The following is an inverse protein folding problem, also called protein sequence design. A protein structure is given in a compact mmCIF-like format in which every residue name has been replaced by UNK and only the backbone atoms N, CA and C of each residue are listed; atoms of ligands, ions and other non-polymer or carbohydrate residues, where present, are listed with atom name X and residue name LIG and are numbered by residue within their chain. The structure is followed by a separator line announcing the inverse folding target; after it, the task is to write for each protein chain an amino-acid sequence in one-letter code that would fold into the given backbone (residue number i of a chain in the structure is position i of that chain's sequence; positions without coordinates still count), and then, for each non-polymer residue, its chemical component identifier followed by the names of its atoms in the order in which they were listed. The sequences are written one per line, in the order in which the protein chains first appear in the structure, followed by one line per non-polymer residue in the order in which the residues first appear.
data_IF_076314258475
#
_entry.id   IF_076314258475
#
_cell.length_a   1.000
_cell.length_b   1.000
_cell.length_c   1.000
_cell.angle_alpha   90.00
_cell.angle_beta   90.00
_cell.angle_gamma   90.00
#
_symmetry.space_group_name_H-M   'P 1'
#
loop_
_entity.id
_entity.type
_entity.pdbx_description
1 polymer ?
#
# COMPACT_ATOMS: atom_id res chain seq x y z
N UNK A 1 3.09 45.17 -38.60
CA UNK A 1 4.26 44.64 -39.18
C UNK A 1 4.31 43.51 -38.53
N UNK A 2 3.90 42.20 -39.68
CA UNK A 2 3.60 41.40 -41.13
C UNK A 2 5.42 41.23 -41.05
N UNK A 3 5.58 39.79 -40.56
CA UNK A 3 6.00 39.30 -41.78
C UNK A 3 6.26 37.59 -41.30
N UNK A 4 5.83 36.26 -41.65
CA UNK A 4 5.25 35.50 -42.75
C UNK A 4 6.25 34.96 -43.46
N UNK A 5 5.63 33.71 -43.70
CA UNK A 5 7.14 32.84 -44.16
C UNK A 5 8.09 31.83 -43.86
N UNK A 6 7.75 30.33 -43.88
CA UNK A 6 7.56 29.56 -45.03
C UNK A 6 7.25 28.28 -44.80
N UNK A 7 6.75 27.43 -45.44
CA UNK A 7 6.27 25.95 -45.63
C UNK A 7 8.12 25.00 -45.91
N UNK A 8 8.29 24.22 -45.89
CA UNK A 8 8.77 23.23 -46.98
C UNK A 8 8.34 21.50 -46.64
N UNK A 9 7.28 21.43 -47.29
CA UNK A 9 7.07 20.29 -47.93
C UNK A 9 8.34 19.31 -48.43
N UNK A 10 9.06 18.56 -48.46
CA UNK A 10 9.55 17.54 -49.38
C UNK A 10 9.15 15.94 -49.12
N UNK A 11 8.18 15.78 -50.34
CA UNK A 11 7.82 14.36 -50.94
C UNK A 11 9.22 14.20 -51.76
N UNK A 12 9.38 12.78 -51.88
CA UNK A 12 9.69 11.59 -52.76
C UNK A 12 10.42 10.66 -51.89
N UNK A 13 10.80 9.45 -52.42
CA UNK A 13 9.74 8.86 -53.98
C UNK A 13 10.36 7.35 -53.12
N UNK A 14 9.15 6.34 -54.42
CA UNK A 14 8.85 5.29 -53.76
C UNK A 14 10.66 4.39 -54.86
N UNK A 15 10.89 3.63 -54.91
CA UNK A 15 11.69 2.54 -55.67
C UNK A 15 11.18 1.17 -55.04
N UNK A 16 10.32 0.43 -56.32
CA UNK A 16 10.18 -0.78 -55.98
C UNK A 16 11.44 -1.61 -56.74
N UNK A 17 11.77 -2.78 -55.86
CA UNK A 17 12.45 -3.60 -56.32
C UNK A 17 11.59 -5.05 -56.16
N UNK A 18 11.35 -5.50 -57.31
CA UNK A 18 11.58 -7.04 -57.08
C UNK A 18 12.47 -7.89 -57.80
N UNK A 19 12.74 -8.82 -57.16
CA UNK A 19 13.23 -10.33 -57.48
C UNK A 19 13.21 -11.24 -56.93
N UNK A 20 12.65 -12.46 -56.16
CA UNK A 20 12.56 -13.56 -57.02
C UNK A 20 13.15 -15.01 -56.03
N UNK A 21 12.46 -15.68 -55.58
CA UNK A 21 12.12 -16.99 -55.43
C UNK A 21 13.90 -17.99 -54.91
N UNK A 22 13.80 -18.70 -54.08
CA UNK A 22 14.41 -19.53 -53.96
C UNK A 22 14.09 -20.69 -52.95
N UNK A 23 13.09 -21.44 -53.52
CA UNK A 23 13.07 -22.96 -52.49
C UNK A 23 14.00 -23.33 -51.62
N UNK A 24 13.53 -23.58 -50.39
CA UNK A 24 14.43 -24.71 -50.02
C UNK A 24 14.78 -24.43 -48.20
N UNK A 25 13.73 -25.38 -47.18
CA UNK A 25 14.58 -26.17 -45.95
C UNK A 25 13.25 -25.71 -44.84
N UNK A 26 12.59 -26.52 -45.09
CA UNK A 26 11.53 -26.64 -43.77
C UNK A 26 12.62 -27.05 -42.08
N UNK A 27 12.87 -25.58 -41.73
CA UNK A 27 13.55 -25.96 -40.39
C UNK A 27 11.93 -25.56 -39.31
N UNK A 28 11.82 -26.38 -38.63
CA UNK A 28 10.70 -26.43 -37.63
C UNK A 28 11.24 -25.91 -36.53
N UNK A 29 11.05 -24.33 -36.34
CA UNK A 29 11.53 -23.77 -35.18
C UNK A 29 10.35 -24.08 -34.60
N UNK A 30 10.62 -25.18 -33.49
CA UNK A 30 9.23 -25.37 -32.48
C UNK A 30 9.56 -24.14 -31.00
N UNK A 31 9.06 -23.29 -31.25
CA UNK A 31 8.53 -21.83 -29.93
C UNK A 31 8.27 -22.48 -29.04
N UNK A 32 9.15 -23.21 -28.04
CA UNK A 32 8.55 -23.59 -26.66
C UNK A 32 8.43 -22.35 -25.83
N UNK A 33 6.71 -21.50 -26.28
CA UNK A 33 6.24 -20.63 -25.42
C UNK A 33 6.68 -21.42 -23.77
N UNK A 34 7.41 -21.18 -23.45
CA UNK A 34 7.51 -21.33 -21.68
C UNK A 34 6.73 -20.68 -21.07
N UNK A 35 5.45 -20.74 -20.94
CA UNK A 35 4.98 -19.66 -20.15
C UNK A 35 5.08 -19.84 -18.87
N UNK A 36 5.89 -18.71 -18.48
CA UNK A 36 5.91 -18.69 -17.28
C UNK A 36 4.60 -18.48 -16.47
N UNK A 37 3.61 -19.78 -15.76
CA UNK A 37 2.62 -19.51 -15.04
C UNK A 37 3.30 -19.01 -13.83
N UNK A 38 2.62 -17.56 -13.05
CA UNK A 38 3.28 -17.40 -11.94
C UNK A 38 2.84 -18.72 -11.15
N UNK A 39 3.75 -19.21 -10.32
CA UNK A 39 4.01 -19.91 -9.16
C UNK A 39 2.33 -19.38 -8.07
N UNK A 40 1.64 -20.71 -7.63
CA UNK A 40 0.64 -20.29 -7.04
C UNK A 40 1.17 -19.29 -5.61
N UNK A 41 0.98 -18.56 -5.37
CA UNK A 41 1.77 -17.65 -3.66
C UNK A 41 0.63 -18.31 -2.91
N UNK A 42 1.30 -19.17 -1.91
CA UNK A 42 0.48 -19.49 -0.98
C UNK A 42 0.07 -18.07 -0.29
N UNK A 43 -1.36 -18.01 -0.30
CA UNK A 43 -1.55 -17.00 0.65
C UNK A 43 -2.04 -17.31 1.86
N UNK A 44 -0.64 -17.21 3.00
CA UNK A 44 -0.85 -17.33 4.55
C UNK A 44 -1.74 -16.44 5.04
N UNK A 45 -3.06 -16.51 4.68
CA UNK A 45 -4.08 -16.03 4.93
C UNK A 45 -3.70 -16.38 7.09
N UNK A 46 -3.79 -15.61 7.78
CA UNK A 46 -4.22 -15.79 9.25
C UNK A 46 -5.68 -16.50 9.38
N UNK A 47 -5.31 -17.30 10.78
CA UNK A 47 -6.48 -18.03 10.89
C UNK A 47 -7.29 -17.28 12.34
N UNK A 48 -8.49 -17.88 12.79
CA UNK A 48 -8.94 -17.12 13.85
C UNK A 48 -8.54 -17.53 14.95
N UNK A 49 -7.76 -16.50 16.09
CA UNK A 49 -7.10 -17.14 17.05
C UNK A 49 -5.69 -16.61 16.83
N UNK A 50 -5.45 -16.74 15.58
CA UNK A 50 -4.24 -16.30 15.00
C UNK A 50 -4.04 -15.08 15.80
N UNK A 51 -2.31 -14.44 15.95
CA UNK A 51 -2.05 -13.19 16.27
C UNK A 51 -2.04 -11.99 14.68
N UNK A 52 -2.05 -11.16 14.78
CA UNK A 52 -2.12 -10.07 13.55
C UNK A 52 -0.58 -9.86 13.43
N UNK A 53 -0.61 -10.88 11.99
CA UNK A 53 0.84 -10.30 11.69
C UNK A 53 1.72 -9.28 11.68
N UNK A 54 2.87 -9.34 12.17
CA UNK A 54 4.07 -8.32 12.98
C UNK A 54 4.29 -7.74 11.63
N UNK A 55 4.10 -8.12 10.07
CA UNK A 55 4.42 -7.70 8.57
C UNK A 55 3.66 -6.42 9.03
N UNK A 56 2.34 -6.28 9.61
CA UNK A 56 1.50 -5.22 9.26
C UNK A 56 1.81 -4.31 10.92
N UNK A 57 1.57 -4.95 11.94
CA UNK A 57 1.71 -5.00 13.59
C UNK A 57 3.01 -3.25 13.46
N UNK A 58 3.96 -4.28 13.17
CA UNK A 58 5.31 -3.34 13.38
C UNK A 58 5.78 -2.14 12.81
N UNK A 59 5.26 -1.94 11.56
CA UNK A 59 5.25 -0.90 10.72
C UNK A 59 4.48 0.15 11.29
N UNK A 60 2.89 -0.44 11.26
CA UNK A 60 1.95 0.61 12.33
C UNK A 60 1.95 1.08 13.43
N UNK A 61 2.43 0.07 14.15
CA UNK A 61 3.26 0.91 15.16
C UNK A 61 4.44 2.13 15.07
N UNK A 62 5.23 2.01 14.31
CA UNK A 62 6.05 2.62 13.93
C UNK A 62 5.26 4.14 13.33
N UNK A 63 4.46 3.84 12.75
CA UNK A 63 3.57 5.15 12.18
C UNK A 63 3.08 5.85 13.14
N UNK A 64 2.03 5.49 14.10
CA UNK A 64 1.16 5.81 15.20
C UNK A 64 2.17 6.28 16.36
N UNK A 65 3.45 5.77 16.42
CA UNK A 65 4.15 6.66 17.80
C UNK A 65 4.62 7.70 17.15
N UNK A 66 5.24 8.14 15.64
CA UNK A 66 5.61 8.84 14.86
C UNK A 66 4.16 10.01 15.06
N UNK A 67 3.64 9.45 14.74
CA UNK A 67 2.17 10.61 14.13
C UNK A 67 2.04 11.26 15.55
N UNK A 68 1.59 10.59 17.14
CA UNK A 68 1.86 10.78 18.63
C UNK A 68 2.84 12.07 18.54
N UNK A 69 4.31 12.17 18.10
CA UNK A 69 5.17 13.13 18.24
C UNK A 69 5.05 13.76 17.22
N UNK A 70 4.43 14.11 16.53
CA UNK A 70 4.44 14.95 15.51
C UNK A 70 5.10 14.62 14.32
N UNK A 71 5.27 13.65 14.29
CA UNK A 71 6.94 12.96 13.30
C UNK A 71 6.21 12.59 11.90
N UNK A 72 6.69 12.97 10.61
CA UNK A 72 6.21 11.70 9.73
C UNK A 72 7.43 11.24 9.07
N UNK A 73 8.41 10.97 9.79
CA UNK A 73 9.82 9.72 9.92
C UNK A 73 9.42 8.42 9.20
N UNK A 74 10.11 7.80 8.29
CA UNK A 74 9.88 6.58 8.38
C UNK A 74 8.45 6.21 7.84
N UNK A 75 7.02 7.56 7.92
CA UNK A 75 5.85 7.36 7.59
C UNK A 75 5.43 6.42 6.02
N UNK A 76 6.33 6.85 4.97
CA UNK A 76 5.96 6.42 3.92
C UNK A 76 6.67 4.90 3.56
N UNK A 77 7.68 4.68 4.34
CA UNK A 77 8.28 3.50 4.47
C UNK A 77 7.59 2.65 4.88
N UNK A 78 7.10 2.94 6.22
CA UNK A 78 6.50 2.33 6.97
C UNK A 78 5.47 1.46 6.12
N UNK A 79 4.20 2.78 5.66
CA UNK A 79 3.14 2.26 4.86
C UNK A 79 3.43 1.38 3.47
N UNK A 80 4.16 1.62 3.03
CA UNK A 80 4.65 0.97 2.00
C UNK A 80 5.09 -0.74 2.53
N UNK A 81 5.58 -0.87 3.60
CA UNK A 81 5.68 -2.23 3.87
C UNK A 81 4.51 -2.55 4.29
N UNK A 82 3.61 -1.68 5.17
CA UNK A 82 2.23 -2.51 4.96
C UNK A 82 1.65 -2.93 3.88
N UNK A 83 1.36 -2.16 3.09
CA UNK A 83 0.79 -2.54 1.68
C UNK A 83 1.15 -3.53 1.28
N UNK A 84 2.44 -4.00 1.04
CA UNK A 84 3.28 -5.22 0.60
C UNK A 84 2.82 -6.11 1.40
N UNK A 85 3.11 -5.96 2.63
CA UNK A 85 2.67 -7.06 3.39
C UNK A 85 1.38 -7.53 3.33
N UNK A 86 -0.26 -6.73 3.18
CA UNK A 86 -1.66 -6.66 2.92
C UNK A 86 -1.66 -7.52 1.48
N UNK A 87 -1.23 -6.85 0.34
CA UNK A 87 -0.87 -7.48 -0.59
C UNK A 87 -0.55 -9.37 -0.80
N UNK A 88 0.23 -9.55 0.04
CA UNK A 88 0.71 -10.76 0.48
C UNK A 88 -0.58 -12.00 1.25
N UNK A 89 -1.35 -10.95 1.68
CA UNK A 89 -2.42 -11.87 2.73
C UNK A 89 -3.75 -11.94 1.57
N UNK A 90 -3.55 -11.06 0.62
CA UNK A 90 -4.53 -11.51 -0.47
C UNK A 90 -5.90 -11.22 -0.07
N UNK A 91 -7.31 -10.98 -0.67
CA UNK A 91 -8.08 -10.68 -0.63
C UNK A 91 -8.96 -9.96 0.80
N UNK A 92 -8.50 -10.71 1.92
CA UNK A 92 -9.46 -10.68 3.36
C UNK A 92 -8.25 -8.72 3.68
N UNK A 93 -7.38 -8.47 3.40
CA UNK A 93 -6.31 -7.48 3.74
C UNK A 93 -6.44 -6.21 2.64
N UNK A 94 -7.76 -6.23 1.24
CA UNK A 94 -7.42 -5.49 0.54
C UNK A 94 -7.44 -4.60 1.21
N UNK A 95 -8.40 -3.88 1.86
CA UNK A 95 -8.59 -2.76 2.46
C UNK A 95 -7.30 -2.15 2.93
N UNK A 96 -7.03 -3.00 3.91
CA UNK A 96 -5.54 -2.24 4.25
C UNK A 96 -4.48 -2.07 3.44
N UNK A 97 -4.21 -2.90 2.45
CA UNK A 97 -3.39 -2.79 1.45
C UNK A 97 -3.63 -1.10 0.92
N UNK A 98 -5.13 -0.92 0.83
CA UNK A 98 -5.64 0.37 -0.34
C UNK A 98 -5.12 2.15 1.10
N UNK A 99 -5.72 1.39 2.13
CA UNK A 99 -5.05 2.32 3.31
C UNK A 99 -4.07 3.28 3.27
N UNK A 100 -3.05 1.71 3.54
CA UNK A 100 -1.59 1.84 3.48
C UNK A 100 -0.79 2.70 2.35
N UNK A 101 -1.25 2.19 0.79
CA UNK A 101 -0.98 2.96 -0.40
C UNK A 101 -1.58 4.46 0.09
N UNK A 102 -2.54 4.51 0.22
CA UNK A 102 -3.05 6.13 0.54
C UNK A 102 -2.50 6.61 1.77
N UNK A 103 -2.19 6.41 2.58
CA UNK A 103 -0.98 6.81 3.66
C UNK A 103 -0.10 7.14 3.25
N UNK A 104 0.72 6.46 2.34
CA UNK A 104 2.40 6.56 1.88
C UNK A 104 2.19 7.84 1.25
N UNK A 105 1.40 8.35 0.64
CA UNK A 105 1.21 9.84 -0.16
C UNK A 105 0.91 10.36 0.45
N UNK A 106 0.76 10.51 1.74
CA UNK A 106 0.86 11.86 2.51
C UNK A 106 1.25 13.00 2.34
N UNK A 107 0.95 14.52 2.08
CA UNK A 107 1.63 15.60 1.99
C UNK A 107 1.99 16.23 3.25
N UNK A 108 1.67 16.30 4.49
CA UNK A 108 1.75 16.81 5.73
C UNK A 108 1.14 15.98 6.68
N UNK A 109 1.30 16.40 7.79
CA UNK A 109 0.64 16.42 9.27
C UNK A 109 -1.08 15.71 9.03
N UNK A 110 -1.44 16.98 8.70
CA UNK A 110 -2.67 16.72 8.69
C UNK A 110 -3.40 15.47 7.96
N UNK A 111 -2.71 15.61 6.63
CA UNK A 111 -3.15 14.49 5.86
C UNK A 111 -3.00 12.84 6.11
N UNK A 112 -1.96 13.03 6.52
CA UNK A 112 -0.73 11.90 6.95
C UNK A 112 -2.23 11.54 8.17
N UNK A 113 -2.60 12.12 9.21
CA UNK A 113 -3.61 11.62 10.25
C UNK A 113 -4.83 11.33 10.03
N UNK A 114 -5.31 12.09 8.64
CA UNK A 114 -6.77 11.79 8.53
C UNK A 114 -6.60 10.59 7.93
N UNK A 115 -5.37 10.08 6.76
CA UNK A 115 -4.94 8.58 5.90
C UNK A 115 -5.02 7.73 7.30
N UNK A 116 -4.05 7.90 8.06
CA UNK A 116 -3.67 6.92 9.20
C UNK A 116 -5.30 6.69 10.17
N UNK A 117 -6.16 7.24 9.92
CA UNK A 117 -7.39 7.07 10.67
C UNK A 117 -7.97 5.61 10.00
N UNK A 118 -7.89 5.86 8.67
CA UNK A 118 -8.78 5.38 7.68
C UNK A 118 -7.87 3.48 7.45
N UNK A 119 -6.41 3.85 7.99
CA UNK A 119 -5.74 2.64 7.67
C UNK A 119 -5.65 1.74 9.35
N UNK A 120 -6.15 2.91 10.04
CA UNK A 120 -6.40 2.10 11.69
C UNK A 120 -8.05 1.19 11.73
N UNK A 121 -8.97 1.51 11.54
CA UNK A 121 -10.30 1.55 10.81
C UNK A 121 -9.96 0.20 9.91
N UNK A 122 -9.50 0.16 8.74
CA UNK A 122 -9.57 -1.05 8.16
C UNK A 122 -8.25 -1.99 8.41
N UNK A 123 -7.54 -1.91 9.45
CA UNK A 123 -6.72 -2.68 10.45
C UNK A 123 -7.34 -3.62 11.72
N UNK A 124 -8.06 -2.43 11.91
CA UNK A 124 -9.00 -3.14 13.35
C UNK A 124 -10.10 -4.02 12.63
N UNK A 125 -11.07 -3.88 11.71
CA UNK A 125 -11.71 -4.53 10.69
C UNK A 125 -11.31 -5.84 10.39
N UNK A 126 -9.94 -5.93 9.62
CA UNK A 126 -9.83 -7.05 9.19
C UNK A 126 -8.82 -7.83 10.69
N UNK A 127 -8.49 -7.51 11.58
CA UNK A 127 -8.51 -8.22 13.08
C UNK A 127 -9.70 -8.75 13.23
N UNK A 128 -11.07 -8.24 13.64
CA UNK A 128 -12.45 -8.40 13.87
C UNK A 128 -12.53 -9.38 13.43
N UNK A 129 -12.67 -8.98 12.25
CA UNK A 129 -13.81 -9.89 10.63
C UNK A 129 -12.76 -11.15 10.75
N UNK A 130 -11.30 -11.32 10.78
CA UNK A 130 -11.01 -12.53 11.16
C UNK A 130 -10.59 -13.06 12.67
N UNK A 131 -10.85 -12.44 13.52
CA UNK A 131 -10.57 -12.66 15.51
C UNK A 131 -10.32 -13.11 15.35
N UNK A 132 -8.67 -12.16 14.86
CA UNK A 132 -7.34 -11.88 15.71
C UNK A 132 -7.04 -11.35 16.82
N UNK A 133 -6.30 -11.66 17.24
CA UNK A 133 -5.74 -11.15 18.66
C UNK A 133 -5.09 -10.19 18.31
N UNK A 134 -4.91 -8.95 18.97
CA UNK A 134 -3.88 -7.80 18.36
C UNK A 134 -2.15 -7.50 18.78
N UNK A 135 -1.98 -8.78 19.56
CA UNK A 135 -0.36 -8.93 19.44
C UNK A 135 0.25 -8.61 20.80
N UNK A 136 1.24 -9.05 21.45
CA UNK A 136 1.72 -8.87 22.68
C UNK A 136 1.72 -7.35 23.19
N UNK A 137 1.13 -7.47 23.96
CA UNK A 137 1.48 -6.12 24.52
C UNK A 137 0.35 -4.80 23.92
N UNK A 138 0.04 -5.25 22.45
CA UNK A 138 -0.72 -4.46 22.10
C UNK A 138 -2.37 -4.11 22.30
N UNK A 139 -2.89 -2.97 22.50
CA UNK A 139 -3.93 -2.55 23.02
C UNK A 139 -4.73 -1.86 21.72
N UNK A 140 -6.20 -1.79 21.81
CA UNK A 140 -6.89 -0.70 21.42
C UNK A 140 -7.36 0.29 21.72
N UNK A 141 -7.19 1.19 21.11
CA UNK A 141 -7.95 2.73 21.79
C UNK A 141 -8.67 3.58 20.81
N UNK A 142 -9.72 3.97 21.20
CA UNK A 142 -10.18 5.01 20.51
C UNK A 142 -10.62 6.81 20.86
N UNK A 143 -10.53 7.47 20.22
CA UNK A 143 -10.81 8.86 20.26
C UNK A 143 -11.83 9.36 19.91
N UNK A 144 -12.12 10.12 21.48
CA UNK A 144 -13.86 10.34 20.81
C UNK A 144 -13.84 11.63 20.12
N UNK A 145 -12.71 12.49 19.97
CA UNK A 145 -12.70 13.53 19.11
C UNK A 145 -12.83 13.50 17.50
N UNK A 146 -11.76 12.07 17.32
CA UNK A 146 -11.09 11.99 16.26
C UNK A 146 -12.40 10.79 15.40
N UNK A 147 -13.08 10.34 16.29
CA UNK A 147 -14.26 9.29 16.46
C UNK A 147 -13.73 7.90 15.42
N UNK A 148 -12.38 8.02 16.04
CA UNK A 148 -11.36 6.96 15.09
C UNK A 148 -10.59 5.76 16.04
N UNK A 149 -10.82 4.28 16.02
CA UNK A 149 -9.59 3.80 16.80
C UNK A 149 -8.28 3.89 16.47
N UNK A 150 -7.85 2.89 17.58
CA UNK A 150 -6.28 2.73 16.75
C UNK A 150 -5.77 1.78 17.61
N UNK A 151 -4.56 1.18 17.46
CA UNK A 151 -3.83 0.10 17.93
C UNK A 151 -2.50 0.62 18.72
N UNK A 152 -1.88 0.51 19.39
CA UNK A 152 -1.02 1.13 20.71
C UNK A 152 -0.19 -0.19 21.32
N UNK A 153 1.04 0.34 22.04
CA UNK A 153 1.77 -0.86 22.61
C UNK A 153 1.95 0.45 24.26
N UNK A 154 1.92 -0.17 25.47
CA UNK A 154 1.66 0.52 26.55
C UNK A 154 0.69 0.39 27.20
N UNK A 155 0.57 1.06 28.59
CA UNK A 155 -0.29 1.33 29.72
C UNK A 155 -1.11 2.80 29.54
N UNK A 156 0.00 4.13 28.86
CA UNK A 156 -0.84 5.17 28.67
C UNK A 156 -1.07 5.31 27.48
N UNK A 157 -1.97 6.65 27.17
CA UNK A 157 -2.96 7.03 25.34
C UNK A 157 -1.68 7.50 25.27
N UNK A 158 -1.21 7.45 24.37
CA UNK A 158 -0.59 8.26 23.07
C UNK A 158 -1.19 8.42 21.60
N UNK A 159 -1.58 9.31 21.54
CA UNK A 159 -3.26 9.98 20.93
C UNK A 159 -2.66 10.18 19.29
N UNK A 160 -2.44 9.53 18.23
CA UNK A 160 -1.87 9.63 16.80
C UNK A 160 -2.56 11.16 15.76
N UNK A 161 -3.66 11.30 16.81
CA UNK A 161 -4.88 11.89 15.75
C UNK A 161 -4.70 13.54 16.24
N UNK A 162 -4.22 13.68 17.40
CA UNK A 162 -3.53 15.12 17.97
C UNK A 162 -2.65 15.55 18.17
N UNK A 163 -1.96 14.11 18.22
CA UNK A 163 0.08 14.15 18.67
C UNK A 163 0.18 15.16 20.24
N UNK A 164 0.62 15.91 19.98
CA UNK A 164 1.49 16.79 21.48
C UNK A 164 0.36 17.70 21.56
N UNK A 165 -0.11 18.07 20.82
CA UNK A 165 -1.55 19.15 20.96
C UNK A 165 -2.59 18.27 21.86
N UNK A 166 -2.97 16.99 21.61
CA UNK A 166 -4.00 16.28 23.08
C UNK A 166 -3.48 14.81 23.04
N UNK A 167 -2.53 14.67 23.95
CA UNK A 167 -1.47 13.37 23.38
C UNK A 167 -2.17 12.58 24.53
N UNK A 168 -3.01 12.78 25.66
CA UNK A 168 -3.22 11.65 25.94
C UNK A 168 -5.59 11.36 25.73
N UNK A 169 -5.72 12.23 24.76
CA UNK A 169 -6.96 12.24 24.64
C UNK A 169 -7.88 10.47 24.29
N UNK A 170 -8.27 9.81 24.77
CA UNK A 170 -8.93 8.47 24.04
C UNK A 170 -8.92 7.91 25.49
N UNK A 171 -9.50 6.86 25.35
CA UNK A 171 -9.12 5.34 25.85
C UNK A 171 -8.63 4.45 25.55
N UNK A 172 -8.61 3.13 26.60
CA UNK A 172 -8.65 1.80 25.70
C UNK A 172 -9.88 1.27 25.44
N UNK A 173 -9.95 0.23 24.37
CA UNK A 173 -11.28 -0.28 24.30
C UNK A 173 -10.88 -1.93 24.89
N UNK A 174 -11.83 -2.66 25.29
CA UNK A 174 -12.22 -3.71 25.77
C UNK A 174 -12.10 -5.10 24.53
#
# INVERSE_FOLDING_TARGET
MITNISRRTRRARRTHIFSAVSAGSACLVAVLLSACAPAPQTQNTPKAGDTLPASIVDPYLQIQDGLAHDSLDQLRANAGNIATAATALGAPAMKVDTAAVQLASAGDLADAREKFGVLSEAIVAYKDGLKLKPGDGVKQAFCPMALKPWLQKGDTISNPYYGTQMPTCGSFTQ
#
